data_IF_816939593784
#
_entry.id   IF_816939593784
#
_cell.length_a   1.000
_cell.length_b   1.000
_cell.length_c   1.000
_cell.angle_alpha   90.00
_cell.angle_beta   90.00
_cell.angle_gamma   90.00
#
_symmetry.space_group_name_H-M   'P 1'
#
loop_
_entity.id
_entity.type
_entity.pdbx_description
1 polymer ?
#
# COMPACT_ATOMS: atom_id res chain seq x y z
N UNK A 1 4.50 -12.24 -9.87
CA UNK A 1 3.26 -12.53 -8.94
C UNK A 1 1.52 -11.92 -9.50
N UNK A 2 1.82 -13.40 -9.98
CA UNK A 2 0.28 -13.95 -10.65
C UNK A 2 -1.10 -14.52 -9.79
N UNK A 3 -0.65 -14.12 -8.61
CA UNK A 3 -2.00 -14.57 -7.83
C UNK A 3 -2.47 -13.61 -6.84
N UNK A 4 -1.64 -12.37 -7.57
CA UNK A 4 -2.69 -10.83 -6.28
C UNK A 4 -3.27 -10.34 -6.85
N UNK A 5 -4.30 -10.30 -6.14
CA UNK A 5 -5.88 -9.21 -6.76
C UNK A 5 -5.33 -8.53 -7.15
N UNK A 6 -6.23 -7.68 -8.06
CA UNK A 6 -5.11 -6.06 -8.25
C UNK A 6 -6.10 -5.04 -7.19
N UNK A 7 -5.71 -3.80 -7.02
CA UNK A 7 -5.92 -2.90 -6.09
C UNK A 7 -7.30 -2.28 -5.93
N UNK A 8 -7.88 -3.18 -5.05
CA UNK A 8 -9.66 -2.71 -5.03
C UNK A 8 -10.63 -4.07 -5.51
N UNK A 9 -9.85 -5.05 -6.00
CA UNK A 9 -10.66 -5.78 -5.90
C UNK A 9 -10.90 -6.79 -5.15
N UNK A 10 -10.99 -6.02 -3.98
CA UNK A 10 -11.48 -6.89 -2.44
C UNK A 10 -12.47 -7.14 -2.39
N UNK A 11 -13.17 -8.65 -1.94
CA UNK A 11 -14.45 -9.16 -1.93
C UNK A 11 -15.52 -8.45 -0.59
N UNK A 12 -16.34 -8.53 -0.82
CA UNK A 12 -17.29 -8.18 0.39
C UNK A 12 -17.34 -9.31 1.25
N UNK A 13 -16.75 -9.60 2.35
CA UNK A 13 -17.46 -10.50 3.08
C UNK A 13 -18.59 -10.18 4.51
N UNK A 14 -19.42 -11.18 4.84
CA UNK A 14 -20.01 -10.90 5.60
C UNK A 14 -19.84 -11.02 6.89
N UNK A 15 -20.35 -9.73 8.00
CA UNK A 15 -19.99 -10.46 9.14
C UNK A 15 -21.57 -10.03 10.22
N UNK A 16 -21.88 -11.09 11.00
CA UNK A 16 -22.69 -11.13 11.28
C UNK A 16 -22.61 -10.55 13.00
N UNK A 17 -23.50 -9.40 13.18
CA UNK A 17 -23.34 -8.62 15.06
C UNK A 17 -24.76 -8.57 15.26
N UNK A 18 -25.13 -9.59 16.11
CA UNK A 18 -26.32 -9.80 16.93
C UNK A 18 -27.62 -10.13 15.92
N UNK A 19 -27.34 -11.01 14.79
CA UNK A 19 -28.58 -11.47 13.66
C UNK A 19 -28.58 -10.00 12.58
N UNK A 20 -27.51 -8.97 12.65
CA UNK A 20 -27.86 -8.01 11.73
C UNK A 20 -26.07 -8.34 11.03
N UNK A 21 -26.44 -8.65 9.26
CA UNK A 21 -25.19 -8.87 8.53
C UNK A 21 -24.83 -7.58 7.89
N UNK A 22 -23.58 -7.46 8.20
CA UNK A 22 -22.70 -6.12 7.82
C UNK A 22 -21.83 -6.50 6.45
N UNK A 23 -21.60 -5.87 5.40
CA UNK A 23 -20.80 -6.52 4.58
C UNK A 23 -19.15 -5.85 4.84
N UNK A 24 -18.16 -6.36 4.85
CA UNK A 24 -17.08 -6.00 5.15
C UNK A 24 -16.33 -5.86 3.93
N UNK A 25 -15.58 -4.43 3.50
CA UNK A 25 -14.71 -4.25 2.28
C UNK A 25 -13.58 -5.37 2.86
N UNK A 26 -12.84 -6.19 2.41
CA UNK A 26 -11.74 -6.98 2.81
C UNK A 26 -10.73 -6.53 2.35
N UNK A 27 -10.12 -5.21 2.57
CA UNK A 27 -9.27 -4.50 2.30
C UNK A 27 -7.60 -5.02 2.23
N UNK A 28 -7.46 -5.79 3.67
CA UNK A 28 -6.16 -6.58 4.01
C UNK A 28 -5.85 -7.24 2.75
N UNK A 29 -6.50 -7.61 1.59
CA UNK A 29 -6.22 -8.69 0.62
C UNK A 29 -6.04 -7.88 -0.49
N UNK A 30 -5.53 -6.68 0.00
CA UNK A 30 -5.08 -5.87 -1.04
C UNK A 30 -3.80 -6.20 -1.01
N UNK A 31 -2.62 -5.87 -2.49
CA UNK A 31 -1.72 -6.89 -2.44
C UNK A 31 -0.44 -6.13 -1.48
N UNK A 32 -0.44 -5.12 -0.86
CA UNK A 32 0.51 -5.10 0.01
C UNK A 32 -0.17 -4.78 1.48
N UNK A 33 -1.24 -5.65 1.66
CA UNK A 33 -2.36 -5.69 2.71
C UNK A 33 -3.23 -4.90 3.43
N UNK A 34 -3.40 -3.82 2.81
CA UNK A 34 -4.40 -2.50 3.12
C UNK A 34 -5.03 -1.67 2.65
N UNK A 35 -5.83 -0.75 2.91
CA UNK A 35 -6.71 -0.03 1.83
C UNK A 35 -5.75 1.09 1.90
N UNK A 36 -4.27 1.30 2.01
CA UNK A 36 -3.57 2.51 1.80
C UNK A 36 -3.20 2.01 -0.11
N UNK A 37 -3.17 0.95 -0.12
CA UNK A 37 -3.12 0.43 -1.93
C UNK A 37 -3.65 1.42 -2.85
N UNK A 38 -4.99 1.51 -2.37
CA UNK A 38 -5.87 2.70 -3.04
C UNK A 38 -5.44 3.78 -3.92
N UNK A 39 -5.01 4.54 -2.36
CA UNK A 39 -4.38 6.48 -2.64
C UNK A 39 -3.17 5.90 -3.50
N UNK A 40 -2.17 5.03 -2.74
CA UNK A 40 -0.75 5.31 -3.09
C UNK A 40 -0.76 4.70 -4.57
N UNK A 41 -1.59 3.50 -5.08
CA UNK A 41 -1.38 3.11 -6.40
C UNK A 41 -1.41 4.52 -7.46
N UNK A 42 -2.51 5.01 -7.22
CA UNK A 42 -3.11 6.31 -7.78
C UNK A 42 -1.86 7.27 -7.46
N UNK A 43 -1.53 7.98 -6.70
CA UNK A 43 -0.75 9.01 -6.68
C UNK A 43 0.40 8.44 -7.51
N UNK A 44 1.75 7.57 -7.15
CA UNK A 44 2.29 6.79 -8.32
C UNK A 44 1.79 6.95 -9.30
N UNK A 45 0.78 6.33 -10.20
CA UNK A 45 0.52 6.63 -11.46
C UNK A 45 -0.18 7.61 -11.96
N UNK A 46 -0.32 8.86 -11.04
CA UNK A 46 -0.48 10.27 -11.52
C UNK A 46 0.78 11.01 -11.74
N UNK A 47 1.86 10.59 -10.65
CA UNK A 47 3.02 11.48 -10.89
C UNK A 47 3.75 11.05 -12.14
N UNK A 48 3.69 9.54 -12.33
CA UNK A 48 4.08 9.85 -13.83
C UNK A 48 3.46 10.21 -15.01
N UNK A 49 2.55 9.75 -15.15
CA UNK A 49 1.54 10.57 -15.76
C UNK A 49 1.59 12.08 -16.22
N UNK A 50 1.56 12.65 -14.97
CA UNK A 50 2.03 14.05 -15.22
C UNK A 50 3.79 14.28 -15.41
N UNK A 51 4.55 13.80 -15.64
CA UNK A 51 5.92 13.61 -15.48
C UNK A 51 6.88 14.22 -14.45
N UNK A 52 6.20 13.93 -13.53
CA UNK A 52 7.00 14.08 -11.99
C UNK A 52 7.99 13.40 -11.50
N UNK A 53 7.70 11.55 -12.44
CA UNK A 53 8.37 10.55 -11.70
C UNK A 53 8.52 9.91 -12.87
N UNK A 54 10.03 9.45 -12.97
CA UNK A 54 9.85 8.68 -13.77
C UNK A 54 10.65 7.43 -13.54
N UNK A 55 10.87 6.47 -14.22
CA UNK A 55 11.58 4.88 -14.06
C UNK A 55 13.02 5.19 -13.48
N UNK A 56 13.22 4.94 -12.01
CA UNK A 56 14.65 5.41 -11.71
C UNK A 56 14.76 6.47 -10.46
N UNK A 57 13.56 7.06 -10.68
CA UNK A 57 13.41 8.15 -9.88
C UNK A 57 12.99 7.71 -8.15
N UNK A 58 13.42 9.14 -7.50
CA UNK A 58 12.85 8.61 -6.03
C UNK A 58 12.12 9.01 -4.93
N UNK A 59 11.24 8.11 -4.33
CA UNK A 59 10.12 8.45 -3.34
C UNK A 59 10.38 8.76 -2.20
N UNK A 60 10.15 9.74 -1.51
CA UNK A 60 10.65 9.87 -0.36
C UNK A 60 8.91 9.98 0.75
N UNK A 61 8.80 9.48 1.45
CA UNK A 61 7.22 9.73 1.90
C UNK A 61 7.77 9.85 3.37
N UNK A 62 7.20 10.43 4.11
CA UNK A 62 6.89 10.51 5.88
C UNK A 62 5.61 9.38 6.04
N UNK A 63 6.01 8.56 6.77
CA UNK A 63 4.87 7.56 6.84
C UNK A 63 5.13 6.51 8.03
N UNK A 64 4.22 6.14 8.99
CA UNK A 64 4.38 5.58 10.35
C UNK A 64 3.82 4.04 10.08
N UNK A 65 2.96 3.67 8.62
CA UNK A 65 2.04 2.22 8.72
C UNK A 65 2.00 1.89 7.63
N UNK A 66 1.21 1.56 6.78
CA UNK A 66 0.39 0.81 5.86
C UNK A 66 0.71 1.87 4.28
N UNK A 67 0.81 3.13 4.84
CA UNK A 67 1.15 3.71 3.27
C UNK A 67 2.40 3.31 3.48
N UNK A 68 3.46 3.20 4.73
CA UNK A 68 4.59 2.96 4.09
C UNK A 68 5.57 1.87 3.24
N UNK A 69 4.73 0.70 3.79
CA UNK A 69 4.58 -0.60 3.09
C UNK A 69 4.15 -0.57 2.07
N UNK A 70 2.84 -0.25 1.66
CA UNK A 70 2.33 0.05 0.02
C UNK A 70 3.38 1.02 -0.78
N UNK A 71 3.69 1.70 -0.20
CA UNK A 71 4.85 2.92 -1.24
C UNK A 71 5.93 1.89 -1.59
N UNK A 72 6.75 1.42 -0.94
CA UNK A 72 7.92 0.36 -0.50
C UNK A 72 7.43 -0.95 -1.65
N UNK A 73 6.23 -1.25 -1.33
CA UNK A 73 5.72 -2.36 -2.74
C UNK A 73 5.73 -1.92 -4.14
N UNK A 74 4.87 -0.95 -4.23
CA UNK A 74 5.06 -0.48 -5.41
C UNK A 74 5.97 0.15 -6.10
N UNK A 75 6.96 1.35 -5.00
CA UNK A 75 8.24 1.90 -5.83
C UNK A 75 8.63 0.14 -6.05
N UNK A 76 8.95 -0.58 -5.32
CA UNK A 76 9.86 -1.40 -6.15
C UNK A 76 9.09 -2.13 -7.69
N UNK A 77 7.66 -2.51 -7.42
CA UNK A 77 7.70 -2.80 -8.82
C UNK A 77 7.53 -1.88 -9.85
N UNK A 78 7.35 -0.70 -9.13
CA UNK A 78 7.54 0.29 -10.91
C UNK A 78 8.42 0.61 -11.33
N UNK A 79 10.37 0.27 -10.27
CA UNK A 79 11.53 0.64 -10.38
C UNK A 79 11.70 1.97 -9.86
N UNK A 80 11.20 2.33 -9.12
CA UNK A 80 11.91 3.88 -8.03
C UNK A 80 12.60 3.12 -6.85
N UNK A 81 13.01 4.24 -6.90
CA UNK A 81 13.76 4.16 -5.42
C UNK A 81 12.73 4.34 -4.29
N UNK A 82 13.37 4.20 -3.23
CA UNK A 82 11.64 4.35 -2.05
C UNK A 82 12.71 4.67 -0.84
N UNK A 83 12.33 6.19 -0.07
CA UNK A 83 13.00 6.39 1.17
C UNK A 83 11.72 6.78 2.14
N UNK A 84 11.80 5.80 2.86
CA UNK A 84 10.50 5.94 3.89
C UNK A 84 11.12 6.41 5.33
N UNK A 85 10.59 7.60 5.88
CA UNK A 85 10.82 8.39 7.30
C UNK A 85 10.24 7.84 7.59
N UNK A 86 10.40 7.11 9.20
CA UNK A 86 9.83 6.76 10.09
C UNK A 86 9.67 7.25 11.50
N UNK A 87 9.37 7.64 12.54
CA UNK A 87 9.33 7.80 13.83
C UNK A 87 10.82 6.73 14.39
N UNK A 88 11.59 6.75 15.25
CA UNK A 88 12.36 6.08 15.78
C UNK A 88 11.71 4.95 17.10
N UNK A 89 10.32 5.43 17.39
CA UNK A 89 9.91 4.47 18.38
C UNK A 89 9.18 3.52 17.43
N UNK A 90 9.07 3.70 16.29
CA UNK A 90 8.18 2.07 15.41
C UNK A 90 8.73 0.88 15.82
N UNK A 91 7.67 -0.04 16.14
CA UNK A 91 8.07 -1.38 15.99
C UNK A 91 9.05 -1.87 14.96
N UNK A 92 9.75 -3.15 15.15
CA UNK A 92 11.02 -3.51 14.43
C UNK A 92 10.54 -3.90 13.17
N UNK A 93 9.32 -4.96 13.47
CA UNK A 93 8.36 -5.66 12.44
C UNK A 93 7.67 -4.56 11.36
N UNK A 94 7.74 -3.16 11.48
CA UNK A 94 6.89 -2.52 10.48
C UNK A 94 8.38 -2.22 9.84
N UNK A 95 9.17 -1.68 10.33
CA UNK A 95 10.34 -1.20 10.04
C UNK A 95 10.71 -2.50 8.80
N UNK A 96 10.84 -3.59 8.94
CA UNK A 96 11.23 -4.49 8.18
C UNK A 96 10.49 -4.46 6.66
N UNK A 97 8.99 -4.79 7.23
CA UNK A 97 8.18 -4.77 6.29
C UNK A 97 7.81 -3.20 4.79
N UNK A 98 8.30 -2.40 5.54
CA UNK A 98 8.59 -1.23 4.65
C UNK A 98 9.99 -0.83 3.97
N UNK A 99 10.60 -1.90 4.53
CA UNK A 99 12.20 -2.07 3.54
C UNK A 99 12.39 -2.95 2.60
N UNK A 100 11.05 -4.06 2.17
CA UNK A 100 11.17 -4.82 1.82
C UNK A 100 11.29 -4.49 0.00
#
# INVERSE_FOLDING_TARGET
>A
MENYLEVGQTPLIPIDIDGVIIWGKAEFMNPSGSVKDRPIKNILNRAVENGLLSKGGTVVEATSGNAGISFAMYCAEMGFKCVIVMPSNMSEERKKMSRR
#
